data_IF_651637216311
#
_entry.id   IF_651637216311
#
_cell.length_a   1.000
_cell.length_b   1.000
_cell.length_c   1.000
_cell.angle_alpha   90.00
_cell.angle_beta   90.00
_cell.angle_gamma   90.00
#
_symmetry.space_group_name_H-M   'P 1'
#
loop_
_entity.id
_entity.type
_entity.pdbx_description
1 polymer ?
#
# COMPACT_ATOMS: atom_id res chain seq x y z
N UNK A 1 -5.97 -9.95 -6.23
CA UNK A 1 -5.93 -10.10 -4.79
C UNK A 1 -6.65 -8.83 -4.21
N UNK A 2 -5.94 -7.75 -4.32
CA UNK A 2 -7.00 -6.65 -3.31
C UNK A 2 -8.25 -6.26 -4.37
N UNK A 3 -8.65 -6.18 -5.89
CA UNK A 3 -9.56 -6.08 -6.17
C UNK A 3 -10.84 -7.19 -6.00
N UNK A 4 -10.62 -8.23 -5.34
CA UNK A 4 -11.69 -8.59 -4.82
C UNK A 4 -11.91 -9.45 -2.96
N UNK A 5 -10.94 -8.61 -2.25
CA UNK A 5 -10.83 -8.50 -0.80
C UNK A 5 -11.67 -7.39 -0.49
N UNK A 6 -12.17 -8.14 0.73
CA UNK A 6 -13.40 -7.51 1.48
C UNK A 6 -12.75 -6.48 2.53
N UNK A 7 -11.22 -7.38 3.19
CA UNK A 7 -10.88 -6.46 3.83
C UNK A 7 -8.98 -7.10 4.12
N UNK A 8 -8.07 -6.11 4.53
CA UNK A 8 -6.69 -6.34 4.69
C UNK A 8 -5.89 -5.68 5.83
N UNK A 9 -5.06 -6.81 6.59
CA UNK A 9 -4.58 -6.85 7.51
C UNK A 9 -3.29 -6.62 7.37
N UNK A 10 -2.53 -5.11 7.45
CA UNK A 10 -0.90 -5.30 7.38
C UNK A 10 -0.42 -5.34 8.55
N UNK A 11 0.88 -5.98 8.71
CA UNK A 11 1.77 -6.23 9.82
C UNK A 11 2.95 -6.20 10.07
N UNK A 12 3.66 -5.26 10.95
CA UNK A 12 5.07 -4.70 10.53
C UNK A 12 5.99 -5.77 11.65
N UNK A 13 6.78 -5.61 11.06
CA UNK A 13 8.14 -6.02 11.92
C UNK A 13 9.05 -5.47 13.21
N UNK A 14 8.97 -4.34 12.68
CA UNK A 14 10.00 -3.43 13.54
C UNK A 14 8.86 -3.31 14.74
N UNK A 15 7.50 -2.97 14.77
CA UNK A 15 6.51 -2.27 15.50
C UNK A 15 6.07 -3.86 15.81
N UNK A 16 6.15 -5.13 15.66
CA UNK A 16 5.68 -6.11 15.35
C UNK A 16 4.29 -6.13 15.98
N UNK A 17 3.17 -5.54 15.31
CA UNK A 17 2.07 -5.33 15.42
C UNK A 17 1.15 -4.76 13.90
N UNK A 18 -0.44 -4.57 13.71
CA UNK A 18 -0.80 -4.15 12.93
C UNK A 18 -0.35 -3.00 12.13
N UNK A 19 -0.67 -2.64 11.20
CA UNK A 19 -0.39 -1.36 11.09
C UNK A 19 -0.81 -0.81 9.76
N UNK A 20 -2.13 -1.54 9.59
CA UNK A 20 -3.31 -0.97 8.83
C UNK A 20 -4.60 -2.36 8.61
N UNK A 21 -5.42 -1.95 8.70
CA UNK A 21 -6.56 -2.94 9.11
C UNK A 21 -7.70 -1.85 8.15
N UNK A 22 -8.63 -2.68 7.81
CA UNK A 22 -9.60 -2.11 6.67
C UNK A 22 -9.53 -2.79 5.01
N UNK A 23 -10.65 -2.00 4.41
CA UNK A 23 -10.96 -2.32 2.64
C UNK A 23 -9.96 -2.04 2.22
N UNK A 24 -9.54 -2.50 0.74
CA UNK A 24 -8.23 -2.26 0.38
C UNK A 24 -8.07 -1.06 -0.29
N UNK A 25 -9.22 -0.76 -0.88
CA UNK A 25 -9.55 0.81 -1.67
C UNK A 25 -9.29 2.00 -0.67
N UNK A 26 -9.67 1.70 0.55
CA UNK A 26 -9.51 2.81 1.70
C UNK A 26 -8.01 2.67 1.74
N UNK A 27 -7.64 1.71 2.13
CA UNK A 27 -6.02 1.35 2.41
C UNK A 27 -4.83 2.19 1.40
N UNK A 28 -5.46 2.38 0.44
CA UNK A 28 -4.64 2.88 -0.81
C UNK A 28 -4.88 3.81 -1.52
N UNK A 29 -6.01 4.69 -0.94
CA UNK A 29 -6.39 6.39 -1.25
C UNK A 29 -5.58 7.34 0.09
N UNK A 30 -5.82 6.97 0.55
CA UNK A 30 -6.25 7.81 2.20
C UNK A 30 -5.21 7.02 3.76
N UNK A 31 -4.61 6.32 3.17
CA UNK A 31 -3.92 6.03 4.39
C UNK A 31 -2.13 6.86 5.02
N UNK A 32 -2.16 7.60 5.99
CA UNK A 32 -1.50 8.21 6.70
C UNK A 32 0.17 7.63 7.11
N UNK A 33 0.37 6.11 6.73
CA UNK A 33 1.29 5.69 7.02
C UNK A 33 2.20 5.13 5.68
N UNK A 34 3.05 5.64 4.99
CA UNK A 34 3.97 5.82 4.35
C UNK A 34 4.21 4.10 3.32
N UNK A 35 4.57 3.60 4.22
CA UNK A 35 5.00 1.88 4.10
C UNK A 35 3.24 0.93 3.68
N UNK A 36 2.41 1.59 4.48
CA UNK A 36 1.43 1.21 3.69
C UNK A 36 0.92 1.60 2.33
N UNK A 37 0.84 2.76 2.07
CA UNK A 37 0.43 3.58 0.55
C UNK A 37 1.86 2.80 -0.28
N UNK A 38 2.80 3.03 0.12
CA UNK A 38 4.40 2.12 -0.95
C UNK A 38 3.73 0.85 -1.39
N UNK A 39 3.50 -0.31 -0.28
CA UNK A 39 2.94 -1.17 -0.49
C UNK A 39 1.81 -1.40 -1.62
N UNK A 40 0.63 -0.68 -1.42
CA UNK A 40 -0.41 -0.87 -2.48
C UNK A 40 -0.24 0.24 -3.55
N UNK A 41 1.44 0.67 -3.91
CA UNK A 41 1.31 1.54 -5.17
C UNK A 41 3.08 0.74 -5.40
N UNK A 42 3.38 -0.11 -5.07
CA UNK A 42 4.61 -0.93 -5.47
C UNK A 42 4.69 -1.08 -6.68
N UNK A 43 5.60 -0.30 -8.07
CA UNK A 43 5.55 -0.42 -9.38
C UNK A 43 5.23 0.56 -10.21
N UNK A 44 3.94 1.26 -9.44
CA UNK A 44 3.76 2.46 -9.87
C UNK A 44 4.93 3.59 -10.45
N UNK A 45 5.88 3.71 -9.63
CA UNK A 45 6.62 4.89 -9.27
C UNK A 45 7.30 4.60 -11.14
N UNK A 46 7.65 3.65 -11.53
CA UNK A 46 8.75 3.60 -12.43
C UNK A 46 8.41 3.92 -13.62
N UNK A 47 7.66 4.74 -13.45
CA UNK A 47 7.30 5.68 -15.15
C UNK A 47 7.46 6.47 -15.45
N UNK A 48 7.83 7.39 -14.35
CA UNK A 48 8.62 8.93 -14.28
C UNK A 48 9.85 9.10 -14.51
N UNK A 49 10.86 7.97 -14.94
CA UNK A 49 12.06 8.07 -15.46
C UNK A 49 12.58 7.45 -17.21
N UNK A 50 11.20 6.86 -17.45
CA UNK A 50 11.40 6.41 -18.60
C UNK A 50 11.14 7.61 -19.71
N UNK A 51 10.77 9.28 -19.40
CA UNK A 51 10.34 10.45 -20.17
C UNK A 51 11.79 11.22 -20.54
N UNK A 52 12.71 10.55 -20.02
CA UNK A 52 13.99 11.25 -20.42
C UNK A 52 15.11 11.01 -21.57
N UNK A 53 14.50 10.12 -22.26
CA UNK A 53 15.40 9.54 -23.46
C UNK A 53 14.82 10.17 -24.94
#
# INVERSE_FOLDING_TARGET
IFAIADRVIMLDAETKGIIADGPPVTLQQSHSNATVREFFNRGKLNNITQLKD
#
